data_IF_446473513453
#
_entry.id   IF_446473513453
#
_cell.length_a   1.000
_cell.length_b   1.000
_cell.length_c   1.000
_cell.angle_alpha   90.00
_cell.angle_beta   90.00
_cell.angle_gamma   90.00
#
_symmetry.space_group_name_H-M   'P 1'
#
loop_
_entity.id
_entity.type
_entity.pdbx_description
1 polymer ?
#
# COMPACT_ATOMS: atom_id res chain seq x y z
N UNK A 1 -7.24 -48.01 -26.24
CA UNK A 1 -6.56 -47.19 -25.48
C UNK A 1 -7.13 -46.29 -25.97
N UNK A 2 -8.09 -45.73 -25.87
CA UNK A 2 -8.77 -44.12 -26.01
C UNK A 2 -9.53 -43.46 -25.24
N UNK A 3 -9.64 -43.20 -23.61
CA UNK A 3 -10.37 -42.98 -23.15
C UNK A 3 -9.13 -42.06 -22.00
N UNK A 4 -8.66 -41.98 -22.04
CA UNK A 4 -7.04 -41.25 -21.10
C UNK A 4 -7.24 -39.66 -21.95
N UNK A 5 -7.69 -39.44 -23.05
CA UNK A 5 -7.41 -37.88 -23.51
C UNK A 5 -8.66 -37.18 -23.66
N UNK A 6 -9.97 -37.54 -22.78
CA UNK A 6 -11.13 -36.58 -22.78
C UNK A 6 -10.94 -35.92 -21.18
N UNK A 7 -9.87 -35.95 -20.32
CA UNK A 7 -9.65 -34.95 -19.30
C UNK A 7 -8.88 -33.98 -19.11
N UNK A 8 -8.27 -33.90 -20.14
CA UNK A 8 -7.17 -32.72 -20.28
C UNK A 8 -7.69 -31.21 -21.06
N UNK A 9 -8.89 -31.33 -21.31
CA UNK A 9 -9.68 -30.32 -22.00
C UNK A 9 -9.97 -29.31 -20.72
N UNK A 10 -10.68 -29.94 -19.41
CA UNK A 10 -11.19 -28.33 -18.80
C UNK A 10 -10.77 -27.54 -18.08
N UNK A 11 -9.54 -28.09 -18.16
CA UNK A 11 -8.61 -27.12 -16.86
C UNK A 11 -7.48 -26.04 -18.10
N UNK A 12 -7.63 -26.32 -19.21
CA UNK A 12 -6.87 -25.13 -19.81
C UNK A 12 -8.43 -24.15 -20.09
N UNK A 13 -9.01 -24.44 -20.36
CA UNK A 13 -9.99 -23.36 -20.54
C UNK A 13 -10.08 -22.27 -19.31
N UNK A 14 -10.44 -22.83 -17.93
CA UNK A 14 -10.18 -21.73 -16.81
C UNK A 14 -9.22 -21.47 -16.53
N UNK A 15 -7.69 -21.38 -16.94
CA UNK A 15 -6.38 -20.55 -17.23
C UNK A 15 -6.83 -19.34 -17.09
N UNK A 16 -7.51 -19.26 -18.68
CA UNK A 16 -8.08 -17.65 -19.59
C UNK A 16 -8.76 -16.76 -19.17
N UNK A 17 -9.25 -17.14 -17.77
CA UNK A 17 -10.42 -16.44 -17.08
C UNK A 17 -10.44 -15.26 -16.03
N UNK A 18 -8.76 -15.35 -15.83
CA UNK A 18 -8.24 -14.65 -14.62
C UNK A 18 -7.97 -13.04 -15.43
N UNK A 19 -9.05 -11.90 -15.68
CA UNK A 19 -8.60 -10.60 -15.73
C UNK A 19 -8.41 -9.96 -14.59
N UNK A 20 -6.92 -9.68 -14.43
CA UNK A 20 -6.82 -8.67 -13.78
C UNK A 20 -7.45 -7.32 -13.72
N UNK A 21 -7.87 -6.89 -13.00
CA UNK A 21 -8.72 -5.05 -13.21
C UNK A 21 -7.42 -4.31 -12.83
N UNK A 22 -6.79 -3.23 -13.93
CA UNK A 22 -6.21 -2.58 -14.03
C UNK A 22 -7.13 -1.12 -12.73
N UNK A 23 -5.86 -0.99 -11.76
CA UNK A 23 -6.28 -0.09 -10.51
C UNK A 23 -5.54 1.61 -10.87
N UNK A 24 -5.92 2.34 -10.80
CA UNK A 24 -5.35 3.58 -11.42
C UNK A 24 -5.18 4.35 -10.13
N UNK A 25 -3.78 5.19 -10.20
CA UNK A 25 -3.63 5.78 -9.52
C UNK A 25 -4.19 6.26 -8.44
N UNK A 26 -3.27 6.30 -7.06
CA UNK A 26 -3.87 7.17 -5.84
C UNK A 26 -4.14 8.41 -6.30
N UNK A 27 -3.24 9.66 -7.12
CA UNK A 27 -2.82 10.65 -7.57
C UNK A 27 -1.69 10.37 -8.58
N UNK A 28 -1.95 11.89 -9.70
CA UNK A 28 -0.69 12.17 -10.33
C UNK A 28 0.84 13.29 -9.62
N UNK A 29 -0.21 13.36 -8.56
CA UNK A 29 1.75 14.16 -7.79
C UNK A 29 1.02 13.72 -6.44
N UNK A 30 2.72 13.97 -6.14
CA UNK A 30 3.46 13.97 -4.09
C UNK A 30 4.15 14.78 -3.94
N UNK A 31 4.01 15.68 -2.31
CA UNK A 31 5.08 16.26 -1.68
C UNK A 31 5.68 15.54 -1.32
N UNK A 32 7.70 15.45 -1.27
CA UNK A 32 8.70 14.71 -0.77
C UNK A 32 9.25 15.86 -0.17
N UNK A 33 9.91 15.36 1.01
CA UNK A 33 11.22 16.24 1.33
C UNK A 33 12.16 16.31 0.49
N UNK A 34 13.21 15.48 -0.51
CA UNK A 34 13.69 15.27 -1.69
C UNK A 34 13.12 14.76 -3.06
N UNK A 35 13.98 15.26 -4.19
CA UNK A 35 13.14 14.80 -5.18
C UNK A 35 13.05 13.28 -5.67
N UNK A 36 13.85 12.19 -4.86
CA UNK A 36 14.01 10.81 -4.52
C UNK A 36 12.91 10.38 -3.56
N UNK A 37 12.48 11.46 -3.17
CA UNK A 37 11.55 11.00 -1.89
C UNK A 37 12.22 9.92 -0.62
N UNK A 38 13.69 9.84 -0.67
CA UNK A 38 14.32 9.27 0.27
C UNK A 38 14.26 9.21 1.84
N UNK A 39 14.31 10.40 2.16
CA UNK A 39 14.16 10.89 3.00
C UNK A 39 12.69 11.37 3.68
N UNK A 40 12.07 11.45 5.11
CA UNK A 40 11.13 11.48 5.84
C UNK A 40 10.98 12.94 5.71
N UNK A 41 9.49 13.38 5.52
CA UNK A 41 9.63 14.57 5.99
C UNK A 41 8.83 15.06 7.09
N UNK A 42 8.18 13.61 8.10
CA UNK A 42 7.86 13.88 9.35
C UNK A 42 7.49 12.40 10.05
N UNK A 43 7.69 12.49 11.35
CA UNK A 43 7.09 11.34 12.57
C UNK A 43 6.09 11.28 12.61
N UNK A 44 5.26 10.36 12.94
CA UNK A 44 3.32 10.89 12.62
C UNK A 44 3.13 9.43 13.89
N UNK A 45 2.48 9.77 14.55
CA UNK A 45 1.72 8.42 15.80
C UNK A 45 -0.01 8.34 14.91
N UNK A 46 0.15 6.91 14.72
CA UNK A 46 -1.64 6.37 14.86
C UNK A 46 -2.47 6.75 15.67
N UNK A 47 -3.54 7.34 15.66
CA UNK A 47 -4.74 7.58 16.59
C UNK A 47 -5.57 6.41 16.41
N UNK A 48 -5.64 5.30 15.61
CA UNK A 48 -6.35 4.80 15.38
C UNK A 48 -5.60 2.95 14.61
N UNK A 49 -6.74 1.73 15.21
CA UNK A 49 -6.61 0.54 14.20
C UNK A 49 -6.67 0.87 12.45
N UNK A 50 -6.24 0.93 11.53
CA UNK A 50 -6.39 0.89 10.31
C UNK A 50 -6.02 -0.40 10.11
N UNK A 51 -6.91 -1.03 9.11
CA UNK A 51 -6.73 -2.61 8.30
C UNK A 51 -6.73 -1.91 7.04
N UNK A 52 -5.44 -2.46 6.12
CA UNK A 52 -4.99 -1.99 4.96
C UNK A 52 -6.64 -2.73 3.49
N UNK A 53 -7.18 -1.88 2.85
CA UNK A 53 -8.01 -2.86 2.06
C UNK A 53 -7.10 -3.39 1.19
N UNK A 54 -6.35 -3.01 0.66
CA UNK A 54 -5.39 -4.05 -0.86
C UNK A 54 -4.00 -3.83 -0.22
N UNK A 55 -3.09 -4.09 -0.99
CA UNK A 55 -1.79 -4.33 -0.89
C UNK A 55 -1.01 -3.12 -0.91
N UNK A 56 -1.45 -2.35 -1.63
CA UNK A 56 -1.27 -0.80 -1.57
C UNK A 56 -0.99 -0.34 -0.84
N UNK A 57 -1.60 -0.23 0.73
CA UNK A 57 -1.89 0.50 1.73
C UNK A 57 -1.05 -0.62 2.88
N UNK A 58 -0.77 0.30 4.28
CA UNK A 58 -0.07 -0.55 5.36
C UNK A 58 -1.26 -0.56 6.32
N UNK A 59 -0.92 -1.76 6.87
CA UNK A 59 -1.78 -2.36 8.11
C UNK A 59 -0.78 -1.16 9.53
N UNK A 60 -2.15 -0.74 10.03
CA UNK A 60 -0.93 0.66 11.34
C UNK A 60 -2.07 0.15 12.48
N UNK A 61 -1.67 0.26 13.23
CA UNK A 61 -2.38 -0.53 14.83
C UNK A 61 -1.99 0.84 15.92
N UNK A 62 -2.73 1.31 16.76
CA UNK A 62 -3.23 2.45 16.85
C UNK A 62 -1.56 2.39 18.32
N UNK A 63 -1.12 3.83 17.96
CA UNK A 63 0.33 4.26 19.22
C UNK A 63 1.39 3.45 18.16
N UNK A 64 1.14 2.98 17.18
CA UNK A 64 2.29 2.58 16.24
C UNK A 64 3.20 4.22 15.83
N UNK A 65 4.14 4.47 15.75
CA UNK A 65 5.23 5.23 15.09
C UNK A 65 5.32 5.13 13.39
N UNK A 66 5.10 6.56 12.72
CA UNK A 66 5.19 6.15 11.10
C UNK A 66 6.27 7.35 10.71
N UNK A 67 6.63 6.72 9.90
CA UNK A 67 8.11 7.92 9.39
C UNK A 67 7.36 8.36 7.70
N UNK A 68 7.26 9.19 7.64
CA UNK A 68 6.03 9.64 6.73
C UNK A 68 7.38 10.64 5.17
N UNK A 69 7.28 9.42 4.31
CA UNK A 69 8.17 10.20 3.20
C UNK A 69 7.62 11.03 2.12
N UNK A 70 6.27 10.79 1.75
CA UNK A 70 5.05 11.71 1.18
C UNK A 70 4.07 11.85 1.06
N UNK A 71 3.64 12.95 0.68
CA UNK A 71 1.80 12.97 0.96
C UNK A 71 1.34 13.59 -0.17
N UNK A 72 0.48 12.56 -0.75
CA UNK A 72 -0.35 12.48 -1.91
C UNK A 72 -1.14 13.74 -2.28
N UNK A 73 -1.11 14.46 -3.44
CA UNK A 73 -1.61 15.79 -3.48
C UNK A 73 -3.43 15.26 -4.20
N UNK A 74 -3.92 15.56 -3.32
CA UNK A 74 -5.50 15.52 -3.40
C UNK A 74 -6.26 15.78 -4.76
N UNK A 75 -6.60 14.67 -5.23
CA UNK A 75 -6.97 15.22 -7.02
C UNK A 75 -8.49 14.72 -6.32
N UNK A 76 -9.33 15.46 -7.34
CA UNK A 76 -11.09 15.70 -7.34
C UNK A 76 -11.57 14.49 -7.17
N UNK A 77 -12.19 14.19 -5.35
CA UNK A 77 -12.66 12.77 -5.39
C UNK A 77 -12.13 11.67 -4.46
N UNK A 78 -11.07 12.24 -4.66
CA UNK A 78 -9.83 11.03 -4.25
C UNK A 78 -9.81 11.17 -2.55
N UNK A 79 -9.17 10.44 -2.10
CA UNK A 79 -8.80 10.62 -0.37
C UNK A 79 -7.51 11.63 -0.32
N UNK A 80 -7.41 12.12 0.90
CA UNK A 80 -5.74 12.20 1.07
C UNK A 80 -5.20 11.30 2.15
N UNK A 81 -4.76 10.73 1.26
CA UNK A 81 -3.35 9.65 1.33
C UNK A 81 -2.17 10.26 1.19
N UNK A 82 -1.03 9.61 3.02
CA UNK A 82 0.42 9.56 2.47
C UNK A 82 1.04 8.76 2.64
N UNK A 83 2.16 8.08 2.68
CA UNK A 83 2.85 7.22 2.28
C UNK A 83 4.13 7.42 3.52
N UNK A 84 3.78 6.11 4.08
CA UNK A 84 4.87 6.13 5.43
C UNK A 84 5.26 4.40 5.53
N UNK A 85 6.65 4.62 6.28
CA UNK A 85 6.87 2.68 6.81
C UNK A 85 6.58 2.73 8.25
N UNK A 86 5.68 2.05 9.15
CA UNK A 86 5.48 1.72 10.77
C UNK A 86 6.92 1.65 11.20
N UNK A 87 7.08 2.30 12.13
CA UNK A 87 8.84 1.62 12.84
C UNK A 87 8.15 0.96 13.61
N UNK A 88 9.24 -0.30 13.57
CA UNK A 88 9.06 -1.58 14.20
C UNK A 88 10.38 -2.21 14.86
N UNK A 89 10.54 -2.85 15.81
CA UNK A 89 11.30 -3.33 17.08
C UNK A 89 12.34 -3.87 16.78
N UNK A 90 11.91 -5.29 15.58
CA UNK A 90 13.10 -6.25 15.32
C UNK A 90 13.47 -5.74 14.01
N UNK A 91 14.44 -5.26 14.33
CA UNK A 91 16.04 -5.20 13.05
C UNK A 91 15.92 -3.58 12.96
N UNK A 92 16.79 -2.82 13.30
CA UNK A 92 17.26 -1.52 12.94
C UNK A 92 17.56 -1.41 11.69
N UNK A 93 18.13 -2.50 10.76
CA UNK A 93 18.67 -2.47 10.04
C UNK A 93 17.32 -2.70 8.03
N UNK A 94 16.49 -3.38 8.74
CA UNK A 94 15.52 -3.49 7.87
C UNK A 94 14.38 -2.66 7.22
N UNK A 95 14.28 -1.11 6.53
CA UNK A 95 13.36 -0.32 5.94
C UNK A 95 11.82 -1.20 5.59
N UNK A 96 10.89 -1.05 6.57
CA UNK A 96 9.56 -1.46 7.24
C UNK A 96 9.16 -1.47 5.64
N UNK A 97 8.24 -2.08 5.39
CA UNK A 97 7.58 -2.09 4.29
C UNK A 97 6.66 -0.84 3.99
N UNK A 98 6.64 0.23 3.15
CA UNK A 98 5.97 1.07 2.74
C UNK A 98 4.37 0.83 2.04
N UNK A 99 3.84 1.74 2.54
CA UNK A 99 2.37 1.65 1.95
C UNK A 99 1.66 2.89 2.56
N UNK A 100 0.82 2.88 1.81
CA UNK A 100 -0.24 4.27 1.60
C UNK A 100 -1.29 4.22 3.57
N UNK A 101 -1.60 5.15 3.65
CA UNK A 101 -2.66 5.26 4.39
C UNK A 101 -3.46 6.95 4.73
N UNK A 102 -4.81 6.78 5.72
CA UNK A 102 -5.11 8.24 5.27
C UNK A 102 -4.65 9.11 6.35
N UNK A 103 -4.79 10.43 5.76
CA UNK A 103 -3.83 11.26 6.57
C UNK A 103 -4.33 11.59 7.71
N UNK A 104 -5.82 11.53 7.81
CA UNK A 104 -6.58 11.39 9.50
C UNK A 104 -6.36 10.52 10.11
N UNK A 105 -5.62 9.53 10.29
CA UNK A 105 -5.61 8.30 10.95
C UNK A 105 -4.12 8.80 11.99
N UNK A 106 -3.42 9.86 11.59
CA UNK A 106 -2.37 9.64 12.76
C UNK A 106 -2.00 11.26 12.82
N UNK A 107 -1.19 11.37 14.10
CA UNK A 107 -0.59 13.11 14.45
C UNK A 107 0.25 13.40 13.93
N UNK A 108 0.45 14.01 13.30
CA UNK A 108 2.27 14.78 12.98
C UNK A 108 2.69 15.38 14.44
N UNK A 109 4.35 14.78 15.05
CA UNK A 109 4.80 15.10 15.73
C UNK A 109 5.52 15.95 15.32
#
# INVERSE_FOLDING_TARGET
>A
MARLLILSLPGILAICAVHGIFMDRLASRKLCADDECVYTISLSRAQEDYNAPDCRFINVKKGQQIYVYSKLVQENGAGEFWVGSVYGDDREDEMGTLGYFPSSLVEEQ
#
